data_IF_301520742825
#
_entry.id   IF_301520742825
#
_cell.length_a   1.000
_cell.length_b   1.000
_cell.length_c   1.000
_cell.angle_alpha   90.00
_cell.angle_beta   90.00
_cell.angle_gamma   90.00
#
_symmetry.space_group_name_H-M   'P 1'
#
loop_
_entity.id
_entity.type
_entity.pdbx_description
1 polymer ?
#
# COMPACT_ATOMS: atom_id res chain seq x y z
N UNK A 1 -9.19 5.95 -0.18
CA UNK A 1 -9.67 5.61 0.70
C UNK A 1 -10.49 4.57 0.51
N UNK A 2 -10.53 3.52 0.18
CA UNK A 2 -11.10 1.94 0.12
C UNK A 2 -9.87 0.75 0.22
N UNK A 3 -8.56 1.23 -0.16
CA UNK A 3 -7.33 0.30 0.69
C UNK A 3 -7.33 0.33 1.64
N UNK A 4 -7.39 1.91 1.92
CA UNK A 4 -7.07 2.58 3.70
C UNK A 4 -8.45 1.61 4.50
N UNK A 5 -9.22 1.74 4.02
CA UNK A 5 -10.28 0.80 4.62
C UNK A 5 -10.27 -0.69 5.05
N UNK A 6 -9.59 -0.99 4.04
CA UNK A 6 -9.58 -2.68 4.14
C UNK A 6 -7.91 -2.90 4.99
N UNK A 7 -7.14 -1.89 4.59
CA UNK A 7 -5.76 -2.56 5.32
C UNK A 7 -5.62 -2.12 7.02
N UNK A 8 -6.66 -1.18 6.96
CA UNK A 8 -6.83 -0.74 8.94
C UNK A 8 -8.21 -0.76 9.17
N UNK A 9 -8.36 -1.98 9.47
CA UNK A 9 -10.24 -2.03 9.96
C UNK A 9 -10.64 -1.85 11.51
N UNK A 10 -9.63 -1.51 11.92
CA UNK A 10 -9.90 -1.30 13.82
C UNK A 10 -10.01 0.39 14.25
N UNK A 11 -10.07 1.32 12.61
CA UNK A 11 -10.12 2.69 13.26
C UNK A 11 -11.50 3.13 13.26
N UNK A 12 -12.44 3.71 14.29
CA UNK A 12 -13.90 4.39 13.96
C UNK A 12 -14.02 5.39 12.81
N UNK A 13 -13.03 5.95 12.98
CA UNK A 13 -13.01 7.64 12.39
C UNK A 13 -11.65 8.42 11.75
N UNK A 14 -11.54 9.19 11.07
CA UNK A 14 -12.43 8.20 9.50
C UNK A 14 -11.61 6.72 9.41
N UNK A 15 -12.38 6.12 9.21
CA UNK A 15 -12.46 4.41 9.73
C UNK A 15 -10.94 4.25 8.71
N UNK A 16 -9.40 4.02 9.48
CA UNK A 16 -8.67 3.22 8.82
C UNK A 16 -8.04 5.12 8.91
N UNK A 17 -7.85 5.79 8.41
CA UNK A 17 -6.82 7.40 8.16
C UNK A 17 -5.99 7.47 9.39
N UNK A 18 -6.39 7.37 11.02
CA UNK A 18 -5.72 7.28 11.63
C UNK A 18 -4.55 6.46 11.97
N UNK A 19 -4.95 5.08 11.34
CA UNK A 19 -3.85 4.48 11.51
C UNK A 19 -2.93 4.43 10.48
N UNK A 20 -3.80 4.57 9.42
CA UNK A 20 -2.50 4.78 8.20
C UNK A 20 -1.81 5.85 8.34
N UNK A 21 -1.97 6.72 9.07
CA UNK A 21 -1.34 8.34 9.47
C UNK A 21 0.00 7.78 10.27
N UNK A 22 -0.30 7.04 11.45
CA UNK A 22 0.52 6.59 12.45
C UNK A 22 1.28 5.60 11.71
N UNK A 23 1.17 4.88 11.00
CA UNK A 23 1.57 3.83 10.32
C UNK A 23 3.01 4.47 9.56
N UNK A 24 2.67 5.32 8.91
CA UNK A 24 3.41 6.05 7.55
C UNK A 24 4.20 7.24 8.11
N UNK A 25 3.83 8.04 9.19
CA UNK A 25 4.42 9.30 9.38
C UNK A 25 6.02 9.20 10.15
N UNK A 26 6.20 8.38 10.76
CA UNK A 26 7.65 7.67 10.78
C UNK A 26 8.57 7.15 10.16
N UNK A 27 7.79 6.13 9.31
CA UNK A 27 8.35 5.41 8.37
C UNK A 27 8.40 5.62 6.72
N UNK A 28 7.64 5.93 6.09
CA UNK A 28 6.97 6.71 5.06
C UNK A 28 7.35 8.37 4.64
N UNK A 29 7.65 9.16 5.63
CA UNK A 29 7.95 10.59 5.25
C UNK A 29 8.81 11.03 6.31
N UNK A 30 9.48 11.76 4.79
CA UNK A 30 10.76 12.51 5.19
C UNK A 30 10.46 13.78 5.36
N UNK A 31 10.73 15.23 6.09
CA UNK A 31 10.44 16.40 5.50
C UNK A 31 11.76 17.43 5.24
N UNK A 32 11.78 17.57 4.76
CA UNK A 32 13.07 18.41 3.88
C UNK A 32 13.16 19.95 4.09
N UNK A 33 14.48 20.73 4.44
CA UNK A 33 13.87 22.51 3.96
C UNK A 33 13.68 22.64 2.67
N UNK A 34 13.41 23.07 2.36
CA UNK A 34 12.99 24.29 1.34
C UNK A 34 13.82 25.48 1.07
N UNK A 35 14.95 25.66 0.66
CA UNK A 35 15.76 26.93 0.66
C UNK A 35 15.04 27.17 -1.27
N UNK A 36 15.19 28.64 -1.41
CA UNK A 36 15.36 30.04 -0.43
C UNK A 36 14.41 30.38 0.98
N UNK A 37 14.47 30.43 2.29
CA UNK A 37 13.40 30.65 2.98
C UNK A 37 13.23 32.19 2.27
N UNK A 38 11.70 32.00 2.54
CA UNK A 38 10.55 33.58 2.08
C UNK A 38 10.74 34.40 3.22
N UNK A 39 10.26 35.66 2.89
CA UNK A 39 10.45 36.44 4.01
C UNK A 39 9.07 36.67 3.83
N UNK A 40 8.73 36.44 5.26
CA UNK A 40 6.95 37.12 5.60
C UNK A 40 7.61 39.00 5.23
N UNK A 41 6.50 39.72 4.31
CA UNK A 41 7.08 41.03 3.74
C UNK A 41 5.86 41.55 4.82
N UNK A 42 5.07 41.34 5.71
CA UNK A 42 4.17 41.68 6.94
C UNK A 42 5.16 42.20 8.24
N UNK A 43 6.15 40.90 8.73
CA UNK A 43 6.79 41.34 9.81
C UNK A 43 8.26 41.22 9.68
N UNK A 44 8.50 41.28 8.53
CA UNK A 44 9.96 41.24 8.32
C UNK A 44 11.04 40.28 8.52
N UNK A 45 10.39 39.24 8.96
CA UNK A 45 10.86 37.44 9.44
C UNK A 45 10.98 36.57 7.98
N UNK A 46 11.73 35.74 7.76
CA UNK A 46 11.96 34.80 6.83
C UNK A 46 11.44 33.58 7.44
N UNK A 47 9.92 32.82 6.93
CA UNK A 47 9.65 31.41 7.55
C UNK A 47 10.03 30.63 6.51
N UNK A 48 11.25 29.64 7.16
CA UNK A 48 11.76 28.45 6.99
C UNK A 48 10.13 27.55 5.78
N UNK A 49 10.26 27.40 5.04
CA UNK A 49 9.11 26.47 4.42
C UNK A 49 9.84 25.20 4.16
N UNK A 50 8.64 23.96 4.46
CA UNK A 50 9.41 22.68 4.40
C UNK A 50 8.60 21.39 3.56
N UNK A 51 8.90 20.72 3.05
CA UNK A 51 8.70 19.86 1.75
C UNK A 51 8.47 18.25 2.34
N UNK A 52 7.54 18.07 2.68
CA UNK A 52 7.02 16.29 3.24
C UNK A 52 7.53 15.59 1.55
N UNK A 53 8.01 14.42 1.62
CA UNK A 53 8.76 13.43 0.95
C UNK A 53 8.28 12.20 1.23
N UNK A 54 7.56 11.57 0.51
CA UNK A 54 6.56 10.45 0.48
C UNK A 54 7.94 9.09 0.02
N UNK A 55 8.54 8.29 0.68
CA UNK A 55 9.19 6.78 0.46
C UNK A 55 7.81 5.81 -0.10
N UNK A 56 7.93 5.17 -1.12
CA UNK A 56 6.42 4.52 -1.22
C UNK A 56 7.01 3.22 -0.95
N UNK A 57 7.96 2.90 -1.03
CA UNK A 57 8.77 1.67 -0.61
C UNK A 57 8.43 1.22 0.57
N UNK A 58 8.94 2.57 1.32
CA UNK A 58 8.02 2.10 2.91
C UNK A 58 7.04 2.91 3.17
N UNK A 59 6.07 2.91 2.42
CA UNK A 59 4.60 2.95 2.62
C UNK A 59 3.70 1.95 3.07
N UNK A 60 3.33 2.16 4.26
CA UNK A 60 2.21 0.87 4.52
C UNK A 60 0.74 1.27 4.35
N UNK A 61 0.32 0.30 3.32
CA UNK A 61 -1.32 0.22 2.90
C UNK A 61 -2.15 -0.43 3.97
N UNK A 62 -1.59 -1.55 4.77
CA UNK A 62 -2.54 -2.01 5.49
C UNK A 62 -0.91 -2.05 6.67
N UNK A 63 -1.72 -2.48 8.52
CA UNK A 63 -0.59 -2.77 8.99
C UNK A 63 -1.69 -3.44 10.12
N UNK A 64 -1.30 -4.77 10.90
CA UNK A 64 -1.66 -5.53 11.56
C UNK A 64 -0.89 -7.20 11.81
N UNK A 65 -1.49 -8.02 13.08
CA UNK A 65 -0.75 -8.85 12.92
C UNK A 65 -0.38 -10.53 12.44
N UNK A 66 -1.65 -9.90 11.27
CA UNK A 66 -1.33 -10.88 10.29
C UNK A 66 0.15 -11.35 9.67
N UNK A 67 0.16 -12.84 9.34
CA UNK A 67 1.84 -12.99 8.86
C UNK A 67 1.04 -12.19 7.17
N UNK A 68 2.02 -11.78 6.90
CA UNK A 68 2.34 -11.12 5.40
C UNK A 68 2.40 -12.26 4.35
N UNK A 69 1.66 -12.06 3.52
CA UNK A 69 1.31 -12.80 2.10
C UNK A 69 2.46 -12.98 1.61
N UNK A 70 2.94 -14.28 0.87
CA UNK A 70 4.03 -14.34 -0.12
C UNK A 70 3.40 -14.55 -1.17
N UNK A 71 3.77 -13.37 -2.39
CA UNK A 71 2.83 -13.74 -3.75
C UNK A 71 4.07 -13.18 -4.46
N UNK A 72 4.18 -13.58 -5.61
CA UNK A 72 5.12 -13.05 -6.77
C UNK A 72 3.99 -12.17 -7.78
N UNK A 73 4.85 -11.22 -8.30
CA UNK A 73 4.26 -10.22 -9.24
C UNK A 73 4.84 -9.77 -10.20
N UNK A 74 4.47 -9.70 -11.65
CA UNK A 74 5.06 -9.26 -13.01
C UNK A 74 4.42 -8.37 -13.55
N UNK A 75 5.19 -7.58 -14.53
CA UNK A 75 4.35 -6.38 -14.75
C UNK A 75 4.52 -6.42 -16.43
N UNK A 76 3.09 -6.80 -16.96
CA UNK A 76 3.19 -6.38 -18.45
C UNK A 76 2.62 -5.14 -19.31
N UNK A 77 3.97 -4.44 -19.66
CA UNK A 77 3.45 -3.36 -19.48
C UNK A 77 3.14 -3.00 -20.59
N UNK A 78 2.73 -3.94 -21.89
CA UNK A 78 1.90 -3.96 -23.16
C UNK A 78 0.26 -3.75 -22.99
N UNK A 79 -0.34 -4.66 -21.74
CA UNK A 79 -1.57 -4.48 -21.90
C UNK A 79 -1.70 -3.87 -20.65
N UNK A 80 -0.57 -3.05 -19.96
CA UNK A 80 -0.89 -2.71 -18.87
C UNK A 80 -1.12 -3.45 -17.34
N UNK A 81 -0.86 -4.19 -17.00
CA UNK A 81 -1.75 -5.35 -16.12
C UNK A 81 -0.52 -5.85 -15.42
N UNK A 82 -0.44 -5.93 -14.04
CA UNK A 82 0.40 -6.37 -13.13
C UNK A 82 -0.93 -8.04 -13.30
N UNK A 83 0.18 -9.16 -13.51
CA UNK A 83 -0.28 -10.45 -13.18
C UNK A 83 0.20 -10.71 -11.60
N UNK A 84 -0.31 -11.65 -10.78
CA UNK A 84 0.09 -11.64 -9.62
C UNK A 84 -0.42 -13.49 -9.36
N UNK A 85 0.74 -14.10 -8.85
CA UNK A 85 0.43 -15.47 -8.57
C UNK A 85 0.84 -16.12 -7.43
N UNK A 86 0.24 -16.82 -6.59
CA UNK A 86 0.07 -17.53 -5.51
C UNK A 86 -0.12 -18.91 -5.38
N UNK A 87 0.88 -19.60 -4.59
CA UNK A 87 0.99 -21.16 -4.54
C UNK A 87 0.21 -20.79 -2.57
N UNK A 88 -0.70 -22.04 -2.76
CA UNK A 88 -1.79 -22.38 -1.24
C UNK A 88 -0.64 -22.84 -0.70
N UNK A 89 -1.09 -22.39 0.46
CA UNK A 89 -0.13 -22.88 2.07
C UNK A 89 -0.60 -24.20 2.29
N UNK A 90 -0.32 -25.02 2.57
CA UNK A 90 -0.76 -26.36 3.48
C UNK A 90 -1.10 -26.58 4.36
N UNK A 91 -0.95 -25.64 5.44
CA UNK A 91 -1.17 -25.68 7.04
C UNK A 91 -1.03 -24.07 7.08
N UNK A 92 -2.42 -24.31 8.61
CA UNK A 92 -2.19 -23.22 9.38
C UNK A 92 -0.97 -22.78 10.44
N UNK A 93 -0.59 -21.27 10.38
CA UNK A 93 0.31 -21.16 11.64
C UNK A 93 -0.54 -19.80 12.48
N UNK A 94 0.05 -19.68 13.88
CA UNK A 94 -0.21 -18.66 13.92
C UNK A 94 -0.04 -17.58 13.23
N UNK A 95 -1.51 -16.57 13.53
CA UNK A 95 -1.68 -15.71 12.73
C UNK A 95 -1.30 -15.87 11.35
N UNK A 96 -1.69 -16.78 10.53
CA UNK A 96 -1.71 -17.41 10.00
C UNK A 96 -2.75 -18.23 9.04
N UNK A 97 -4.00 -18.51 8.31
CA UNK A 97 -4.84 -18.96 8.38
C UNK A 97 -5.48 -19.06 6.94
N UNK A 98 -6.02 -20.31 6.57
CA UNK A 98 -6.12 -20.36 5.04
C UNK A 98 -7.32 -20.00 4.40
N UNK A 99 -8.27 -19.87 5.52
CA UNK A 99 -9.16 -18.42 4.74
C UNK A 99 -8.74 -17.17 4.97
N UNK A 100 -7.84 -16.90 5.13
CA UNK A 100 -7.08 -15.08 5.15
C UNK A 100 -7.43 -14.72 3.60
N UNK A 101 -7.95 -13.62 3.34
CA UNK A 101 -8.35 -13.13 2.02
C UNK A 101 -6.87 -12.35 1.62
N UNK A 102 -6.65 -12.50 0.36
CA UNK A 102 -5.37 -11.40 -0.29
C UNK A 102 -5.48 -10.68 -0.90
N UNK A 103 -5.22 -9.76 -0.63
CA UNK A 103 -5.45 -8.15 -1.79
C UNK A 103 -4.13 -7.55 -2.73
N UNK A 104 -4.09 -7.04 -3.58
CA UNK A 104 -3.54 -6.25 -4.17
C UNK A 104 -3.89 -4.91 -4.29
N UNK A 105 -2.68 -4.23 -4.10
CA UNK A 105 -3.18 -2.48 -4.27
C UNK A 105 -2.18 -2.46 -5.31
N UNK A 106 -2.54 -0.99 -6.00
CA UNK A 106 -2.00 -0.55 -7.16
C UNK A 106 -1.46 0.77 -7.07
N UNK A 107 -0.52 1.52 -6.91
CA UNK A 107 -0.56 3.08 -6.50
C UNK A 107 -0.02 3.69 -7.61
N UNK A 108 -0.21 4.75 -8.27
CA UNK A 108 0.76 5.30 -9.42
C UNK A 108 1.17 6.48 -8.49
N UNK A 109 2.97 6.64 -8.45
CA UNK A 109 3.43 7.83 -7.20
C UNK A 109 2.94 9.68 -7.61
N UNK A 110 2.81 9.70 -8.95
CA UNK A 110 2.67 11.27 -9.68
C UNK A 110 1.23 11.64 -9.54
N UNK A 111 0.08 10.28 -9.78
CA UNK A 111 -1.10 11.02 -10.03
C UNK A 111 -1.93 10.69 -8.82
N UNK A 112 -1.17 9.65 -7.77
CA UNK A 112 -1.80 9.52 -7.01
C UNK A 112 -2.69 8.25 -6.53
N UNK A 113 -3.71 7.75 -7.96
CA UNK A 113 -4.38 7.28 -8.46
C UNK A 113 -4.03 5.93 -7.83
N UNK A 114 -5.19 5.07 -7.21
CA UNK A 114 -4.98 4.22 -6.33
C UNK A 114 -6.10 2.79 -7.04
N UNK A 115 -5.57 1.37 -7.24
CA UNK A 115 -6.46 0.27 -7.26
C UNK A 115 -6.58 -0.45 -6.04
N UNK A 116 -7.55 -1.12 -5.97
CA UNK A 116 -7.53 -2.49 -4.90
C UNK A 116 -8.37 -3.61 -5.33
N UNK A 117 -8.18 -4.83 -5.48
CA UNK A 117 -8.61 -5.65 -5.62
C UNK A 117 -8.19 -7.03 -4.45
N UNK A 118 -9.30 -7.63 -4.29
CA UNK A 118 -8.84 -9.12 -3.60
C UNK A 118 -8.56 -10.22 -4.86
N UNK A 119 -7.74 -10.73 -4.36
CA UNK A 119 -6.73 -11.69 -5.30
C UNK A 119 -7.40 -13.21 -5.23
N UNK A 120 -7.63 -13.59 -3.79
CA UNK A 120 -8.13 -15.03 -3.64
C UNK A 120 -7.15 -15.27 -1.63
N UNK A 121 -7.62 -16.76 -1.86
CA UNK A 121 -7.27 -16.86 -0.10
C UNK A 121 -5.88 -17.14 -0.06
N UNK A 122 -5.53 -17.66 1.06
CA UNK A 122 -4.42 -18.22 1.51
C UNK A 122 -4.38 -19.87 0.79
N UNK A 123 -5.19 -20.30 1.68
CA UNK A 123 -5.52 -21.93 1.16
C UNK A 123 -5.50 -22.32 -0.23
N UNK A 124 -5.21 -21.26 -1.50
CA UNK A 124 -6.30 -21.65 -2.80
C UNK A 124 -4.42 -21.04 -3.50
N UNK A 125 -4.44 -22.15 -5.12
CA UNK A 125 -3.52 -21.54 -6.05
C UNK A 125 -4.41 -20.70 -7.09
N UNK A 126 -3.91 -19.54 -6.85
CA UNK A 126 -4.45 -18.66 -7.98
C UNK A 126 -3.67 -17.70 -9.25
N UNK A 127 -4.00 -17.03 -9.59
CA UNK A 127 -3.15 -16.18 -11.08
C UNK A 127 -3.76 -15.49 -10.95
N UNK A 128 -3.94 -14.00 -10.77
CA UNK A 128 -5.11 -13.07 -11.17
C UNK A 128 -4.38 -11.96 -12.08
N UNK A 129 -5.05 -11.06 -12.56
CA UNK A 129 -4.46 -9.86 -12.81
C UNK A 129 -5.38 -8.26 -12.51
N UNK A 130 -4.29 -8.01 -12.40
CA UNK A 130 -5.27 -6.34 -12.14
C UNK A 130 -4.48 -5.33 -13.69
N UNK A 131 -5.69 -4.48 -13.79
CA UNK A 131 -5.44 -3.30 -15.00
C UNK A 131 -4.96 -2.45 -14.24
N UNK A 132 -3.67 -1.31 -14.71
CA UNK A 132 -3.41 -0.37 -13.74
C UNK A 132 -4.60 0.74 -13.92
N UNK A 133 -4.16 1.84 -12.83
CA UNK A 133 -4.83 2.59 -12.25
C UNK A 133 -4.93 3.77 -13.71
N UNK A 134 -6.25 4.63 -13.54
CA UNK A 134 -6.46 5.49 -14.90
C UNK A 134 -5.04 6.24 -15.11
N UNK A 135 -4.76 6.83 -16.17
CA UNK A 135 -3.80 7.65 -16.31
C UNK A 135 -2.27 7.39 -15.77
N UNK A 136 -2.36 6.14 -15.20
CA UNK A 136 -1.15 5.14 -14.66
C UNK A 136 -0.07 4.77 -15.74
N UNK A 137 1.30 4.94 -15.99
CA UNK A 137 2.65 4.83 -16.68
C UNK A 137 2.97 3.41 -15.93
N UNK A 138 3.97 2.95 -16.47
CA UNK A 138 4.59 1.66 -15.90
C UNK A 138 5.96 2.32 -14.47
N UNK A 139 6.20 3.56 -15.13
CA UNK A 139 6.85 4.45 -14.35
C UNK A 139 6.07 4.94 -13.30
N UNK A 140 7.05 5.03 -12.34
CA UNK A 140 6.14 5.35 -10.73
C UNK A 140 4.86 4.39 -10.43
N UNK A 141 4.90 3.15 -10.96
CA UNK A 141 3.73 2.47 -10.24
C UNK A 141 4.17 1.31 -9.67
N UNK A 142 3.33 1.46 -8.12
CA UNK A 142 3.96 0.87 -6.93
C UNK A 142 2.79 -0.59 -6.75
N UNK A 143 3.45 -1.68 -6.69
CA UNK A 143 2.67 -2.41 -6.07
C UNK A 143 2.82 -3.11 -4.38
N UNK A 144 1.72 -2.77 -3.97
CA UNK A 144 2.07 -3.53 -2.37
C UNK A 144 0.23 -5.01 -2.31
N UNK A 145 0.85 -5.60 -1.69
CA UNK A 145 -0.01 -7.18 -1.02
C UNK A 145 -0.59 -6.89 0.15
N UNK A 146 -1.15 -7.07 0.69
CA UNK A 146 -1.36 -7.90 2.52
C UNK A 146 -2.88 -8.48 2.39
N UNK A 147 -2.62 -9.81 3.47
CA UNK A 147 -3.96 -10.26 4.28
C UNK A 147 -4.25 -10.04 4.90
N UNK A 148 -5.83 -10.16 4.71
CA UNK A 148 -7.14 -9.94 5.71
C UNK A 148 -8.00 -10.81 6.34
N UNK A 149 -8.13 -10.90 7.79
CA UNK A 149 -9.35 -11.97 8.11
C UNK A 149 -10.10 -12.22 7.37
N UNK A 150 -10.73 -13.25 7.27
CA UNK A 150 -11.80 -13.63 7.03
C UNK A 150 -13.23 -13.06 7.56
N UNK A 151 -13.20 -12.63 8.85
CA UNK A 151 -14.01 -12.11 9.63
C UNK A 151 -14.04 -9.96 9.40
N UNK A 152 -12.58 -9.76 8.90
CA UNK A 152 -12.29 -8.29 8.48
C UNK A 152 -11.88 -7.69 9.67
N UNK A 153 -11.42 -8.06 10.92
CA UNK A 153 -11.41 -7.26 12.04
C UNK A 153 -9.50 -7.70 12.12
N UNK A 154 -9.02 -8.38 11.47
CA UNK A 154 -7.76 -8.15 11.32
C UNK A 154 -6.97 -7.98 10.46
N UNK A 155 -5.87 -7.45 9.86
CA UNK A 155 -4.77 -7.37 8.33
C UNK A 155 -3.34 -8.00 8.77
N UNK A 156 -2.81 -8.26 8.05
CA UNK A 156 -0.78 -8.37 7.92
C UNK A 156 -0.51 -6.88 7.69
N UNK A 157 0.63 -6.50 7.78
CA UNK A 157 1.71 -5.28 7.29
C UNK A 157 1.59 -5.87 5.65
N UNK A 158 1.57 -4.51 5.18
CA UNK A 158 1.49 -4.20 3.63
C UNK A 158 2.67 -4.54 3.24
N UNK A 159 3.25 -5.79 2.03
CA UNK A 159 3.93 -5.59 1.45
C UNK A 159 4.60 -5.25 -0.05
N UNK A 160 5.66 -3.86 0.14
CA UNK A 160 5.51 -3.89 -1.63
C UNK A 160 6.23 -4.56 -2.14
N UNK A 161 6.26 -4.78 -3.63
CA UNK A 161 6.21 -6.19 -4.53
C UNK A 161 7.49 -5.31 -5.34
N UNK A 162 8.63 -6.27 -5.82
CA UNK A 162 9.66 -5.68 -7.11
C UNK A 162 8.80 -6.71 -8.06
N UNK A 163 8.26 -5.76 -8.45
CA UNK A 163 8.02 -6.64 -10.04
C UNK A 163 8.45 -6.73 -10.64
N UNK A 164 8.84 -7.65 -11.38
CA UNK A 164 9.79 -8.34 -12.28
C UNK A 164 8.90 -7.54 -13.72
N UNK A 165 9.74 -6.61 -14.68
CA UNK A 165 8.95 -6.59 -16.06
C UNK A 165 9.91 -6.82 -16.80
#
# INVERSE_FOLDING_TARGET
ARAIRLGFPGNQYPKGFNGFTSANVTTAVTVEKVNPMKPIVRYKKAIQEYRGIIDYSKLRVAAGALVSPVVACEVESGNRKVHFSHRRMAVEAIDCFLDDEIYGVLLHESTHSCKVMRLGMRGEDWNESMDFPEEAEMEGLVVYVFARAADGKDTSDSVCLKCNG
#
